data_IF_041659093386
#
_entry.id   IF_041659093386
#
_cell.length_a   1.000
_cell.length_b   1.000
_cell.length_c   1.000
_cell.angle_alpha   90.00
_cell.angle_beta   90.00
_cell.angle_gamma   90.00
#
_symmetry.space_group_name_H-M   'P 1'
#
loop_
_entity.id
_entity.type
_entity.pdbx_description
1 polymer ?
#
# COMPACT_ATOMS: atom_id res chain seq x y z
N UNK A 1 -14.93 -23.71 18.99
CA UNK A 1 -14.78 -24.60 17.96
C UNK A 1 -15.77 -24.79 16.96
N UNK A 2 -16.86 -23.75 16.84
CA UNK A 2 -17.69 -24.07 15.56
C UNK A 2 -17.12 -22.66 14.40
N UNK A 3 -16.46 -21.64 15.02
CA UNK A 3 -15.52 -20.73 14.59
C UNK A 3 -14.40 -21.21 13.79
N UNK A 4 -13.67 -22.14 14.25
CA UNK A 4 -12.62 -22.69 13.50
C UNK A 4 -12.95 -23.66 12.35
N UNK A 5 -13.79 -24.86 12.59
CA UNK A 5 -14.51 -25.32 11.48
C UNK A 5 -15.02 -24.92 10.30
N UNK A 6 -15.92 -23.67 10.57
CA UNK A 6 -16.31 -22.59 9.68
C UNK A 6 -15.08 -21.86 8.53
N UNK A 7 -13.92 -21.55 9.52
CA UNK A 7 -12.63 -21.14 8.92
C UNK A 7 -11.76 -21.95 7.77
N UNK A 8 -12.01 -23.25 8.55
CA UNK A 8 -11.37 -24.27 7.49
C UNK A 8 -12.38 -24.49 6.55
N UNK A 9 -13.78 -24.64 6.53
CA UNK A 9 -14.48 -24.62 5.42
C UNK A 9 -14.06 -23.78 4.51
N UNK A 10 -13.87 -22.42 4.76
CA UNK A 10 -13.72 -21.26 3.74
C UNK A 10 -12.50 -21.43 3.08
N UNK A 11 -11.80 -21.95 3.87
CA UNK A 11 -10.25 -21.97 3.54
C UNK A 11 -9.98 -23.20 2.15
N UNK A 12 -10.76 -24.08 2.51
CA UNK A 12 -10.90 -25.77 1.96
C UNK A 12 -11.61 -25.22 0.62
N UNK A 13 -12.85 -24.44 0.65
CA UNK A 13 -13.75 -24.08 -0.55
C UNK A 13 -12.67 -22.80 -1.58
N UNK A 14 -11.96 -22.19 -1.09
CA UNK A 14 -10.95 -21.11 -2.00
C UNK A 14 -9.94 -22.00 -1.90
N UNK A 15 -9.59 -22.97 -1.36
CA UNK A 15 -8.01 -23.81 -2.24
C UNK A 15 -8.75 -24.69 -3.35
N UNK A 16 -10.05 -25.06 -3.12
CA UNK A 16 -10.52 -26.13 -4.04
C UNK A 16 -11.22 -25.50 -5.29
N UNK A 17 -12.36 -23.95 -5.24
CA UNK A 17 -12.07 -22.69 -5.74
C UNK A 17 -10.72 -22.23 -7.57
N UNK A 18 -9.52 -22.32 -6.45
CA UNK A 18 -8.49 -22.18 -7.09
C UNK A 18 -8.07 -23.10 -7.62
N UNK A 19 -8.03 -24.12 -7.18
CA UNK A 19 -7.57 -25.66 -7.96
C UNK A 19 -8.64 -25.91 -9.20
N UNK A 20 -10.18 -25.73 -8.85
CA UNK A 20 -11.36 -26.01 -9.91
C UNK A 20 -11.07 -24.54 -11.21
N UNK A 21 -10.93 -23.90 -10.48
CA UNK A 21 -10.41 -22.39 -11.88
C UNK A 21 -9.06 -22.64 -12.60
N UNK A 22 -8.33 -22.94 -12.28
CA UNK A 22 -7.31 -23.87 -12.90
C UNK A 22 -7.17 -24.78 -13.98
N UNK A 23 -8.17 -25.89 -12.78
CA UNK A 23 -8.56 -27.28 -13.80
C UNK A 23 -9.48 -26.54 -15.10
N UNK A 24 -10.71 -25.96 -15.00
CA UNK A 24 -11.58 -25.06 -16.09
C UNK A 24 -10.39 -24.48 -16.96
N UNK A 25 -9.66 -23.39 -16.04
CA UNK A 25 -8.82 -22.63 -17.25
C UNK A 25 -7.84 -23.86 -18.06
N UNK A 26 -7.25 -24.76 -17.46
CA UNK A 26 -6.33 -26.10 -18.27
C UNK A 26 -7.41 -25.92 -19.41
N UNK A 27 -8.69 -27.20 -19.06
CA UNK A 27 -9.39 -27.81 -20.23
C UNK A 27 -9.92 -26.83 -21.29
N UNK A 28 -10.35 -25.34 -20.58
CA UNK A 28 -11.03 -24.31 -21.68
C UNK A 28 -9.81 -23.71 -22.39
N UNK A 29 -8.51 -23.64 -22.04
CA UNK A 29 -7.27 -23.51 -22.75
C UNK A 29 -7.10 -25.01 -23.74
N UNK A 30 -7.04 -25.82 -23.39
CA UNK A 30 -6.73 -26.68 -24.21
C UNK A 30 -7.71 -27.34 -25.12
N UNK A 31 -8.88 -26.66 -24.95
CA UNK A 31 -9.94 -26.77 -25.96
C UNK A 31 -9.88 -25.83 -26.83
N UNK A 32 -9.84 -24.68 -26.21
CA UNK A 32 -9.79 -23.66 -27.36
C UNK A 32 -8.40 -23.42 -27.82
N UNK A 33 -7.38 -24.00 -27.62
CA UNK A 33 -5.81 -24.87 -28.46
C UNK A 33 -6.12 -25.32 -29.66
N UNK A 34 -6.81 -26.25 -29.37
CA UNK A 34 -7.68 -26.91 -30.66
C UNK A 34 -8.68 -26.09 -31.83
N UNK A 35 -9.38 -25.08 -30.77
CA UNK A 35 -10.03 -24.84 -32.02
C UNK A 35 -9.44 -23.48 -32.85
N UNK A 36 -8.80 -22.52 -32.36
CA UNK A 36 -7.88 -21.56 -32.63
C UNK A 36 -6.55 -21.27 -32.84
N UNK A 37 -5.95 -20.75 -34.08
CA UNK A 37 -4.62 -20.75 -34.57
C UNK A 37 -3.74 -20.23 -33.55
N UNK A 38 -2.58 -19.65 -33.71
CA UNK A 38 -1.48 -19.57 -32.96
C UNK A 38 -1.18 -17.86 -32.26
N UNK A 39 -1.95 -17.27 -32.81
CA UNK A 39 -2.61 -15.84 -32.53
C UNK A 39 -3.69 -15.67 -31.16
N UNK A 40 -4.55 -16.49 -31.01
CA UNK A 40 -5.43 -16.62 -29.87
C UNK A 40 -4.79 -17.31 -28.59
N UNK A 41 -3.84 -18.48 -29.20
CA UNK A 41 -2.66 -18.90 -27.86
C UNK A 41 -1.87 -17.77 -27.43
N UNK A 42 -1.67 -16.68 -28.26
CA UNK A 42 -0.99 -16.04 -27.45
C UNK A 42 -1.99 -14.63 -26.31
N UNK A 43 -2.64 -14.67 -27.19
CA UNK A 43 -3.84 -14.03 -26.46
C UNK A 43 -4.30 -14.66 -24.83
N UNK A 44 -4.34 -15.75 -25.31
CA UNK A 44 -4.72 -16.45 -23.87
C UNK A 44 -3.93 -16.39 -23.12
N UNK A 45 -2.75 -16.72 -23.36
CA UNK A 45 -1.58 -16.79 -22.66
C UNK A 45 -0.97 -15.50 -21.95
N UNK A 46 -1.37 -14.13 -22.47
CA UNK A 46 -1.52 -12.51 -22.20
C UNK A 46 -2.43 -12.59 -21.45
N UNK A 47 -3.62 -13.11 -21.33
CA UNK A 47 -4.97 -12.81 -20.54
C UNK A 47 -4.39 -13.68 -19.43
N UNK A 48 -4.59 -14.97 -19.40
CA UNK A 48 -3.85 -15.40 -18.44
C UNK A 48 -2.49 -15.67 -17.41
N UNK A 49 -0.97 -14.77 -18.16
CA UNK A 49 -0.53 -14.08 -16.95
C UNK A 49 -0.68 -12.55 -16.42
N UNK A 50 -1.82 -12.07 -17.05
CA UNK A 50 -2.32 -11.05 -16.61
C UNK A 50 -3.54 -11.16 -15.32
N UNK A 51 -3.59 -12.51 -15.22
CA UNK A 51 -4.43 -12.52 -14.49
C UNK A 51 -4.50 -12.95 -12.83
N UNK A 52 -3.46 -13.89 -12.66
CA UNK A 52 -2.45 -14.63 -11.93
C UNK A 52 -1.48 -13.16 -10.86
N UNK A 53 -1.61 -12.46 -10.31
CA UNK A 53 -1.50 -11.75 -8.97
C UNK A 53 -2.71 -12.96 -7.59
N UNK A 54 -2.38 -13.86 -7.63
CA UNK A 54 -2.82 -14.08 -6.56
C UNK A 54 -3.57 -13.72 -5.34
N UNK A 55 -4.67 -13.21 -5.16
CA UNK A 55 -4.40 -12.16 -4.05
C UNK A 55 -3.99 -12.72 -2.33
N UNK A 56 -3.12 -11.61 -2.31
CA UNK A 56 -2.57 -12.79 -0.96
C UNK A 56 -2.88 -12.00 0.29
N UNK A 57 -3.53 -12.61 0.92
CA UNK A 57 -4.17 -12.50 2.53
C UNK A 57 -2.54 -11.52 3.45
N UNK A 58 -3.81 -9.98 3.38
CA UNK A 58 -3.12 -8.71 3.77
C UNK A 58 -2.67 -9.40 5.40
N UNK A 59 -1.66 -9.28 5.99
CA UNK A 59 -1.13 -9.94 7.87
C UNK A 59 -1.25 -8.64 8.50
N UNK A 60 -1.67 -8.74 9.32
CA UNK A 60 -2.46 -7.67 10.60
C UNK A 60 -1.03 -6.77 10.83
N UNK A 61 -0.10 -7.53 11.27
CA UNK A 61 1.41 -7.32 11.87
C UNK A 61 2.06 -6.97 10.46
N UNK A 62 2.40 -6.13 10.73
CA UNK A 62 3.93 -5.47 9.60
C UNK A 62 4.59 -6.22 10.24
N UNK A 63 5.58 -6.70 9.16
CA UNK A 63 7.00 -7.46 9.19
C UNK A 63 8.06 -6.16 8.79
N UNK A 64 9.19 -6.17 9.89
CA UNK A 64 10.17 -5.33 9.82
C UNK A 64 11.09 -4.75 8.23
N UNK A 65 10.77 -5.69 7.51
CA UNK A 65 11.58 -6.19 6.61
C UNK A 65 10.49 -5.58 4.88
N UNK A 66 9.59 -5.00 5.46
CA UNK A 66 8.26 -4.44 4.37
C UNK A 66 9.21 -3.31 3.89
N UNK A 67 8.67 -3.52 2.91
CA UNK A 67 8.63 -1.66 1.91
C UNK A 67 7.68 -0.53 2.46
N UNK A 68 7.54 0.66 3.26
CA UNK A 68 6.12 1.12 3.56
C UNK A 68 6.37 2.51 2.52
N UNK A 69 5.44 2.82 2.08
CA UNK A 69 5.58 3.91 0.87
C UNK A 69 4.65 5.27 1.59
N UNK A 70 5.57 6.09 1.28
CA UNK A 70 4.72 7.46 1.19
C UNK A 70 4.36 8.22 0.46
N UNK A 71 3.01 8.55 -0.51
CA UNK A 71 2.80 9.73 -1.52
C UNK A 71 3.17 11.16 -1.29
N UNK A 72 4.35 11.43 -2.08
CA UNK A 72 4.69 12.85 -1.75
C UNK A 72 4.15 14.00 -2.74
N UNK A 73 3.62 15.23 -2.34
CA UNK A 73 3.44 15.99 -3.05
C UNK A 73 3.88 17.44 -2.68
N UNK A 74 3.98 18.44 -3.99
CA UNK A 74 4.12 19.76 -3.69
C UNK A 74 3.39 20.57 -3.36
N UNK A 75 3.87 21.73 -2.73
CA UNK A 75 4.62 22.38 -2.02
C UNK A 75 5.23 22.11 -1.30
N UNK A 76 4.38 20.90 -0.59
CA UNK A 76 4.64 20.22 1.21
C UNK A 76 5.84 19.41 1.63
N UNK A 77 5.83 18.72 0.74
CA UNK A 77 6.38 17.33 0.91
C UNK A 77 7.93 16.89 0.19
N UNK A 78 8.27 17.92 -0.93
CA UNK A 78 9.61 18.58 -1.65
C UNK A 78 9.42 19.66 -1.81
N UNK A 79 10.92 19.96 -1.69
CA UNK A 79 11.16 21.40 -2.35
C UNK A 79 12.73 21.45 -3.04
N UNK A 80 12.66 21.58 -4.05
CA UNK A 80 13.73 21.43 -5.13
C UNK A 80 14.53 19.97 -5.27
N UNK A 81 13.47 18.90 -5.32
CA UNK A 81 13.54 18.00 -5.62
C UNK A 81 14.15 16.77 -4.55
N UNK A 82 14.12 17.86 -3.04
CA UNK A 82 14.37 17.21 -1.77
C UNK A 82 12.84 16.81 -1.17
N UNK A 83 13.11 15.63 -0.46
CA UNK A 83 11.83 15.70 0.55
C UNK A 83 12.55 16.23 1.67
N UNK A 84 11.05 16.58 2.47
CA UNK A 84 11.29 17.21 3.57
C UNK A 84 10.48 16.53 4.69
N UNK A 85 10.70 16.44 5.91
CA UNK A 85 9.72 16.12 7.23
C UNK A 85 8.82 16.44 7.44
N UNK A 86 8.13 17.15 6.92
CA UNK A 86 6.81 17.60 6.31
C UNK A 86 5.71 16.19 5.74
N UNK A 87 6.59 15.65 4.89
CA UNK A 87 5.96 14.17 4.43
C UNK A 87 5.49 13.18 5.85
N UNK A 88 6.13 13.71 6.86
CA UNK A 88 5.93 12.43 7.86
C UNK A 88 5.76 13.46 8.93
N UNK A 89 4.98 14.92 8.95
CA UNK A 89 4.38 15.00 9.92
C UNK A 89 2.98 15.13 9.91
N UNK A 90 2.20 14.71 11.17
CA UNK A 90 0.64 14.03 10.71
C UNK A 90 0.18 15.70 10.28
N UNK A 91 -1.19 15.36 9.24
CA UNK A 91 -2.27 16.87 9.05
C UNK A 91 -2.15 17.24 10.55
N UNK A 92 -2.61 18.63 9.99
CA UNK A 92 -3.67 19.43 10.88
C UNK A 92 -4.79 18.55 11.65
N UNK A 93 -5.09 18.71 13.42
CA UNK A 93 -5.63 17.91 14.10
C UNK A 93 -5.41 16.19 13.84
N UNK A 94 -4.11 16.28 13.51
CA UNK A 94 -4.64 14.32 13.48
C UNK A 94 -3.40 13.89 14.02
N UNK A 95 -3.14 12.67 14.55
CA UNK A 95 -2.13 11.55 15.13
C UNK A 95 -1.30 11.00 14.62
N UNK A 96 -1.81 10.96 12.68
CA UNK A 96 -1.46 9.49 12.12
C UNK A 96 -0.79 10.13 10.63
N UNK A 97 -0.17 9.34 10.19
CA UNK A 97 0.22 9.55 8.65
C UNK A 97 0.06 8.72 7.98
N UNK A 98 -0.63 8.41 7.06
CA UNK A 98 -1.45 7.31 5.95
C UNK A 98 0.04 6.83 5.16
N UNK A 99 0.10 5.66 4.68
CA UNK A 99 1.38 4.96 3.80
C UNK A 99 0.73 3.82 3.52
N UNK A 100 1.50 3.22 2.49
CA UNK A 100 0.84 2.23 1.73
C UNK A 100 2.39 0.96 2.01
N UNK A 101 1.82 -0.33 2.08
CA UNK A 101 2.95 -1.62 2.41
C UNK A 101 2.75 -1.87 0.91
N UNK A 102 3.79 -2.13 0.11
CA UNK A 102 4.08 -1.85 -1.08
C UNK A 102 4.27 -3.32 -1.57
N UNK A 103 4.27 -4.22 -0.17
CA UNK A 103 4.12 -5.58 -0.42
C UNK A 103 3.13 -6.29 -1.02
N UNK A 104 1.66 -5.69 -0.33
CA UNK A 104 0.28 -6.26 -0.70
C UNK A 104 0.08 -5.20 -1.92
N UNK A 105 0.81 -4.24 -3.09
CA UNK A 105 0.73 -3.07 -3.90
C UNK A 105 1.93 -3.87 -4.89
N UNK A 106 1.64 -2.80 -6.01
CA UNK A 106 2.54 -2.10 -6.59
C UNK A 106 2.77 -0.64 -7.16
N UNK A 107 4.00 -0.64 -7.69
CA UNK A 107 4.12 1.18 -7.99
C UNK A 107 3.43 1.31 -8.74
N UNK A 108 2.89 0.88 -9.49
CA UNK A 108 1.41 1.06 -10.54
C UNK A 108 0.11 1.65 -9.72
N UNK A 109 -0.24 0.45 -8.65
CA UNK A 109 -1.40 0.63 -7.98
C UNK A 109 -0.61 1.98 -6.86
N UNK A 110 0.36 1.59 -6.48
CA UNK A 110 0.63 3.30 -5.77
C UNK A 110 0.82 4.73 -5.78
N UNK A 111 0.98 4.52 -7.36
CA UNK A 111 1.16 6.05 -7.97
C UNK A 111 -0.50 5.95 -8.71
N UNK A 112 -1.25 5.02 -8.67
CA UNK A 112 -2.71 5.60 -9.21
C UNK A 112 -3.31 6.13 -7.71
N UNK A 113 -3.08 5.52 -6.62
CA UNK A 113 -3.68 5.87 -5.24
C UNK A 113 -2.97 7.29 -5.45
N UNK A 114 -1.91 7.37 -5.15
CA UNK A 114 -1.46 8.57 -4.94
C UNK A 114 -1.75 9.80 -6.12
N UNK A 115 -2.15 9.85 -7.23
CA UNK A 115 -2.90 10.73 -8.08
C UNK A 115 -4.58 10.67 -7.70
N UNK A 116 -4.81 9.80 -7.02
CA UNK A 116 -6.58 9.98 -6.72
C UNK A 116 -6.41 10.26 -5.68
N UNK A 117 -5.68 10.91 -4.74
CA UNK A 117 -5.54 11.89 -3.38
C UNK A 117 -5.15 12.76 -3.70
N UNK A 118 -4.44 13.54 -4.72
CA UNK A 118 -4.66 14.51 -5.30
C UNK A 118 -5.90 15.48 -5.06
N UNK A 119 -6.96 15.14 -6.31
CA UNK A 119 -8.05 15.90 -6.71
C UNK A 119 -8.91 15.98 -5.49
N UNK A 120 -8.66 15.84 -3.95
CA UNK A 120 -9.81 16.00 -3.45
C UNK A 120 -9.21 16.92 -2.25
N UNK A 121 -8.33 17.10 -2.00
CA UNK A 121 -7.79 17.75 -0.69
C UNK A 121 -7.22 19.14 -0.94
N UNK A 122 -6.83 19.79 -1.89
CA UNK A 122 -6.43 21.27 -1.81
C UNK A 122 -5.72 21.13 -3.29
N UNK A 123 -6.03 22.77 -3.57
CA UNK A 123 -6.05 22.63 -5.01
C UNK A 123 -4.73 22.84 -5.43
N UNK A 124 -3.54 23.46 -4.85
CA UNK A 124 -2.02 23.35 -4.93
C UNK A 124 -1.33 22.35 -4.53
N UNK A 125 -1.76 21.51 -3.90
CA UNK A 125 -1.80 19.68 -3.98
C UNK A 125 -1.09 19.34 -5.30
N UNK A 126 0.28 18.93 -5.44
CA UNK A 126 0.54 18.12 -6.99
C UNK A 126 1.58 17.15 -6.62
N UNK A 127 1.18 16.04 -7.17
CA UNK A 127 1.53 14.77 -7.09
C UNK A 127 3.16 14.62 -7.67
N UNK A 128 3.88 14.60 -6.68
CA UNK A 128 5.02 14.29 -6.96
C UNK A 128 6.07 13.04 -6.99
N UNK A 129 5.68 12.07 -6.51
CA UNK A 129 6.57 10.43 -6.81
C UNK A 129 6.04 10.09 -5.02
N UNK A 130 6.83 8.90 -5.36
CA UNK A 130 6.63 8.39 -3.69
C UNK A 130 7.90 8.49 -3.01
N UNK A 131 7.75 8.08 -1.45
CA UNK A 131 9.49 8.10 -0.56
C UNK A 131 8.91 6.72 0.16
N UNK A 132 10.04 5.97 -0.07
CA UNK A 132 9.63 4.52 0.37
C UNK A 132 11.06 4.33 1.26
N UNK A 133 10.65 3.76 2.34
CA UNK A 133 11.54 3.38 3.79
C UNK A 133 11.43 2.14 4.53
N UNK A 134 12.47 1.25 5.12
CA UNK A 134 11.87 0.01 5.99
C UNK A 134 11.11 0.17 7.02
N UNK A 135 9.91 -0.47 7.01
CA UNK A 135 9.04 -0.82 8.49
C UNK A 135 9.84 -0.75 9.56
N UNK A 136 10.94 -1.59 9.62
CA UNK A 136 12.25 -1.59 11.00
C UNK A 136 12.62 0.10 10.99
N UNK A 137 12.62 0.91 10.53
CA UNK A 137 12.37 2.54 10.91
C UNK A 137 11.74 3.12 11.94
N UNK A 138 10.33 2.29 12.18
CA UNK A 138 9.33 3.00 12.67
C UNK A 138 9.22 1.90 14.01
N UNK A 139 9.48 0.54 13.72
CA UNK A 139 9.33 -0.77 14.59
C UNK A 139 10.29 -0.74 15.61
N UNK A 140 11.75 -0.40 15.18
CA UNK A 140 12.85 -0.13 16.08
C UNK A 140 12.64 0.54 17.56
N UNK A 141 12.15 2.14 16.85
CA UNK A 141 11.51 3.06 17.61
C UNK A 141 10.45 2.44 18.71
N UNK A 142 9.45 2.42 18.18
CA UNK A 142 8.48 1.42 19.10
C UNK A 142 8.85 0.23 19.95
N UNK A 143 10.02 -0.39 19.60
CA UNK A 143 10.29 -1.07 20.40
C UNK A 143 11.05 -1.11 21.72
N UNK A 144 11.64 0.07 21.38
CA UNK A 144 12.14 0.98 22.69
C UNK A 144 10.86 1.96 23.47
N UNK A 145 10.08 1.45 23.18
CA UNK A 145 8.54 2.23 23.65
C UNK A 145 8.74 3.93 23.80
N UNK A 146 8.94 4.00 22.49
CA UNK A 146 8.73 5.28 21.70
C UNK A 146 7.58 5.33 21.77
N UNK A 147 6.83 6.62 21.57
CA UNK A 147 5.75 7.10 21.31
C UNK A 147 5.06 7.18 20.00
N UNK A 148 6.11 6.18 19.23
CA UNK A 148 5.53 6.33 17.51
C UNK A 148 5.49 4.73 17.47
N UNK A 149 4.56 4.24 16.23
CA UNK A 149 4.08 3.14 16.04
C UNK A 149 3.52 2.68 14.62
N UNK A 150 3.71 1.69 13.94
CA UNK A 150 3.11 1.67 12.43
C UNK A 150 2.28 0.67 12.62
N UNK A 151 1.49 0.57 11.96
CA UNK A 151 -0.21 0.14 12.05
C UNK A 151 -0.71 -0.40 10.89
N UNK A 152 -1.37 -1.38 10.59
CA UNK A 152 -1.94 -2.07 9.62
C UNK A 152 -3.49 -1.17 9.85
N UNK A 153 -3.72 -0.12 8.88
CA UNK A 153 -4.81 0.05 8.89
C UNK A 153 -5.98 0.06 7.63
N UNK A 154 -6.12 -1.29 6.91
CA UNK A 154 -6.60 -1.16 5.71
C UNK A 154 -8.28 -0.61 5.70
N UNK A 155 -8.24 0.37 4.56
CA UNK A 155 -9.51 0.73 4.00
C UNK A 155 -10.52 0.24 2.94
N UNK A 156 -11.53 0.37 3.24
CA UNK A 156 -12.69 -0.32 2.27
C UNK A 156 -12.82 0.78 1.43
N UNK A 157 -13.18 0.36 0.11
CA UNK A 157 -14.53 1.20 -1.11
C UNK A 157 -15.13 2.45 -0.28
N UNK A 158 -15.60 2.15 0.99
CA UNK A 158 -16.47 3.09 1.20
C UNK A 158 -15.46 4.59 1.93
N UNK A 159 -14.52 4.26 2.12
CA UNK A 159 -13.30 4.82 2.46
C UNK A 159 -13.29 4.53 4.29
N UNK A 160 -13.50 4.08 5.00
CA UNK A 160 -13.94 3.45 6.19
C UNK A 160 -12.81 1.93 6.77
N UNK A 161 -12.38 2.50 7.83
CA UNK A 161 -11.23 1.78 8.00
C UNK A 161 -11.85 0.27 8.33
N UNK A 162 -11.64 -0.63 7.81
CA UNK A 162 -11.72 -2.07 7.97
C UNK A 162 -10.89 -3.11 9.41
N UNK A 163 -12.42 -3.72 10.17
CA UNK A 163 -12.21 -3.85 11.25
C UNK A 163 -11.31 -5.19 11.75
N UNK A 164 -10.60 -5.12 12.69
CA UNK A 164 -9.06 -6.20 12.82
C UNK A 164 -9.35 -7.74 12.74
N UNK A 165 -10.87 -7.83 13.27
CA UNK A 165 -11.28 -9.50 13.10
C UNK A 165 -11.40 -10.01 11.25
N UNK A 166 -11.45 -8.92 10.41
CA UNK A 166 -11.70 -9.33 8.99
C UNK A 166 -10.34 -9.85 8.62
N UNK A 167 -10.57 -10.71 7.45
CA UNK A 167 -9.93 -11.37 6.62
C UNK A 167 -9.74 -10.24 5.25
N UNK A 168 -8.66 -9.94 4.96
CA UNK A 168 -8.73 -9.31 3.90
C UNK A 168 -7.13 -9.81 3.30
N UNK A 169 -8.07 -9.64 1.74
CA UNK A 169 -6.63 -9.95 0.77
C UNK A 169 -6.38 -8.20 -0.13
N UNK A 170 -5.29 -8.74 -1.26
CA UNK A 170 -4.60 -7.83 -1.69
C UNK A 170 -5.63 -6.94 -3.21
N UNK A 171 -6.41 -7.57 -3.29
CA UNK A 171 -7.03 -7.39 -4.50
C UNK A 171 -8.57 -6.75 -3.49
N UNK A 172 -9.32 -6.60 -2.42
CA UNK A 172 -10.14 -6.49 -2.02
C UNK A 172 -10.27 -4.85 -2.40
N UNK A 173 -11.25 -4.22 -2.61
CA UNK A 173 -11.69 -2.85 -3.26
C UNK A 173 -11.84 -2.36 -1.85
N UNK A 174 -11.19 -0.58 -2.02
CA UNK A 174 -10.65 0.15 -1.17
C UNK A 174 -8.78 0.36 -1.29
N UNK A 175 -8.31 0.30 0.00
CA UNK A 175 -7.01 0.52 0.16
C UNK A 175 -6.61 -0.97 1.17
N UNK A 176 -6.54 -2.04 0.42
CA UNK A 176 -6.53 -2.93 1.43
C UNK A 176 -4.86 -2.96 2.67
N UNK A 177 -3.94 -2.21 1.17
CA UNK A 177 -2.97 -1.95 1.92
C UNK A 177 -1.97 -1.22 2.66
N UNK A 178 -3.39 -0.25 2.71
CA UNK A 178 -2.74 0.65 3.76
C UNK A 178 -2.50 0.38 5.16
N UNK A 179 -1.95 1.37 5.38
CA UNK A 179 -1.20 1.45 6.84
C UNK A 179 -0.90 2.89 7.59
N UNK A 180 -0.96 3.54 8.77
CA UNK A 180 -0.87 4.76 9.26
C UNK A 180 0.63 4.33 10.39
N UNK A 181 1.46 5.48 10.93
CA UNK A 181 2.29 5.93 11.23
C UNK A 181 1.77 6.45 12.43
N UNK A 182 1.52 6.34 13.37
CA UNK A 182 0.58 6.64 14.64
C UNK A 182 1.65 7.09 15.42
N UNK A 183 1.49 8.42 15.82
CA UNK A 183 2.09 9.46 16.55
C UNK A 183 1.51 9.45 18.08
N UNK A 184 1.81 9.11 19.35
CA UNK A 184 1.22 9.05 20.89
C UNK A 184 1.38 10.48 21.07
N UNK A 185 0.27 11.27 20.83
CA UNK A 185 -0.21 12.92 21.15
C UNK A 185 -1.52 13.28 20.94
N UNK A 186 -2.18 14.32 21.70
CA UNK A 186 -2.97 14.63 21.30
C UNK A 186 -3.10 16.19 20.83
N UNK A 187 -3.45 16.62 19.32
CA UNK A 187 -3.26 17.69 19.14
C UNK A 187 -4.19 18.47 19.48
N UNK A 188 -3.43 20.04 20.12
CA UNK A 188 -4.52 21.02 20.88
C UNK A 188 -4.13 21.90 19.73
N UNK A 189 -5.24 23.06 19.25
CA UNK A 189 -5.26 23.70 18.56
C UNK A 189 -4.52 25.29 19.03
N UNK A 190 -3.68 25.42 17.99
CA UNK A 190 -2.41 27.01 18.92
C UNK A 190 -1.35 26.71 19.13
N UNK A 191 -1.71 25.16 19.67
CA UNK A 191 -0.26 24.54 19.51
C UNK A 191 1.07 24.27 19.28
N UNK A 192 2.43 24.45 19.39
CA UNK A 192 3.20 23.72 18.44
C UNK A 192 3.19 22.42 18.82
N UNK A 193 3.46 21.34 17.30
CA UNK A 193 3.55 20.28 17.39
C UNK A 193 4.99 19.92 18.46
N UNK A 194 4.20 18.58 18.99
CA UNK A 194 5.68 18.29 20.00
C UNK A 194 7.07 18.32 19.67
N UNK A 195 8.08 18.30 20.33
CA UNK A 195 9.64 18.03 19.19
C UNK A 195 9.63 16.51 19.11
N UNK A 196 9.76 15.63 19.61
CA UNK A 196 9.47 14.39 19.63
C UNK A 196 8.82 13.69 18.30
N UNK A 197 7.79 14.26 17.97
CA UNK A 197 6.77 14.03 16.30
C UNK A 197 7.55 14.87 15.74
N UNK A 198 8.16 15.97 15.40
CA UNK A 198 9.31 16.21 14.41
C UNK A 198 10.52 15.95 14.08
N UNK A 199 11.35 15.30 15.67
CA UNK A 199 12.53 14.79 16.06
C UNK A 199 11.93 13.21 14.49
N UNK A 200 10.75 12.56 15.29
CA UNK A 200 10.74 11.21 14.37
C UNK A 200 10.77 11.43 12.53
N UNK A 201 9.77 12.21 12.79
CA UNK A 201 9.21 12.46 11.21
C UNK A 201 10.59 13.43 10.63
N UNK A 202 11.70 13.85 10.93
CA UNK A 202 12.78 13.71 10.60
C UNK A 202 13.39 12.66 10.39
N UNK A 203 13.73 11.86 11.54
CA UNK A 203 14.52 10.42 11.44
C UNK A 203 14.12 9.60 10.23
N UNK A 204 12.57 9.67 10.19
CA UNK A 204 11.97 8.79 8.93
C UNK A 204 12.26 9.12 7.57
N UNK A 205 12.40 10.86 7.35
CA UNK A 205 12.57 11.72 6.06
C UNK A 205 14.34 11.42 5.85
N UNK A 206 15.12 10.90 7.00
CA UNK A 206 16.06 11.00 6.63
C UNK A 206 16.81 9.09 5.92
N UNK A 207 15.95 8.12 6.82
CA UNK A 207 16.17 7.35 6.12
C UNK A 207 15.10 6.66 4.91
N UNK A 208 14.54 7.45 4.57
CA UNK A 208 13.65 7.54 3.43
C UNK A 208 14.58 7.73 1.92
N UNK A 209 14.24 7.33 1.26
CA UNK A 209 14.66 7.56 0.07
C UNK A 209 13.10 7.98 -0.98
N UNK A 210 13.65 9.26 -1.68
CA UNK A 210 12.57 9.37 -2.79
C UNK A 210 12.86 9.66 -3.88
N UNK A 211 11.37 8.91 -4.41
CA UNK A 211 11.48 8.64 -6.47
C UNK A 211 10.41 9.35 -6.99
N UNK A 212 10.74 10.46 -7.67
CA UNK A 212 10.30 11.24 -8.48
C UNK A 212 9.46 10.39 -9.16
N UNK A 213 8.18 11.15 -9.91
CA UNK A 213 7.74 10.23 -10.78
C UNK A 213 7.86 11.36 -11.90
N UNK A 214 8.59 10.74 -13.03
CA UNK A 214 8.96 11.74 -14.09
C UNK A 214 7.95 12.00 -14.88
N UNK A 215 6.45 11.23 -14.83
CA UNK A 215 5.84 11.31 -16.12
C UNK A 215 4.44 11.13 -15.39
N UNK A 216 3.76 12.70 -14.55
CA UNK A 216 2.90 12.75 -14.05
C UNK A 216 1.59 12.15 -14.62
N UNK A 217 1.48 12.34 -16.28
CA UNK A 217 0.71 12.41 -17.09
C UNK A 217 0.39 10.74 -17.42
N UNK A 218 1.49 10.07 -17.54
CA UNK A 218 1.44 8.81 -17.75
C UNK A 218 0.32 7.84 -16.82
N UNK A 219 0.19 6.28 -17.65
CA UNK A 219 -1.44 5.48 -16.50
C UNK A 219 -0.25 4.18 -15.84
N UNK A 220 0.86 4.80 -15.55
CA UNK A 220 1.68 3.65 -14.94
C UNK A 220 2.93 4.37 -14.30
N UNK A 221 3.34 3.67 -13.65
CA UNK A 221 5.09 4.21 -13.23
C UNK A 221 6.19 4.34 -14.27
N UNK A 222 6.53 5.27 -14.40
CA UNK A 222 7.92 5.22 -15.36
C UNK A 222 9.19 5.67 -14.65
N UNK A 223 9.40 5.45 -13.24
CA UNK A 223 9.96 6.56 -12.27
C UNK A 223 11.08 5.20 -12.13
N UNK A 224 12.18 5.67 -11.59
CA UNK A 224 12.85 4.10 -10.88
C UNK A 224 12.40 3.25 -10.16
N UNK A 225 12.42 1.90 -10.18
CA UNK A 225 11.85 0.70 -9.47
C UNK A 225 12.38 1.23 -7.59
N UNK A 226 11.26 0.79 -6.80
CA UNK A 226 11.28 1.51 -5.57
C UNK A 226 12.21 -0.04 -4.84
N UNK A 227 13.33 0.40 -5.00
CA UNK A 227 14.30 -0.56 -3.88
C UNK A 227 14.49 0.00 -3.26
N UNK A 228 14.27 -0.47 -1.68
CA UNK A 228 14.73 -0.03 -0.45
C UNK A 228 16.02 -1.09 -0.47
N UNK A 229 16.92 -0.63 0.20
CA UNK A 229 18.53 -0.90 0.44
C UNK A 229 18.23 -1.16 2.20
#
# INVERSE_FOLDING_TARGET
MIGEILLRLKLVKQQYLTSLQLTLNYHLIRCLSHLCGKELMKLIVLLTCSLHRMAEQIARVIDDTESIIRFVYSPFHVKKDKLRREAFLPPKFRTDVSVQRLRYSDEDICRQIGMSQQRYEIPTKEWKGMAGFKADTVLAKAKNNEPIQLVSSPIDSAGEYRKIEEIIFSDDPGLPAHADILYDYHPVEGEALPVFVKEYAQYICEKSRYFADPNPSSAKWEGNPVVLI
#
